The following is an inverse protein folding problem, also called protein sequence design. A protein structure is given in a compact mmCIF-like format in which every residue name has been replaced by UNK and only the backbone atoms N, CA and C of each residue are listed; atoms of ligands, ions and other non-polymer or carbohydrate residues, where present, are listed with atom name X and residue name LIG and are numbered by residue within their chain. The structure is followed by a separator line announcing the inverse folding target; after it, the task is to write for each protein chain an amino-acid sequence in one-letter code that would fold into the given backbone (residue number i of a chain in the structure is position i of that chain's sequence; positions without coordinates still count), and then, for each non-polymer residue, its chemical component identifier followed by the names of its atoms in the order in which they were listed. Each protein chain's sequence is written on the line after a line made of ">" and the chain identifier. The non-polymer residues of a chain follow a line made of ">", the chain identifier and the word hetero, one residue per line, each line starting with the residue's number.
data_IF_939311274125
#
_entry.id   IF_939311274125
#
_cell.length_a   1.000
_cell.length_b   1.000
_cell.length_c   1.000
_cell.angle_alpha   90.00
_cell.angle_beta   90.00
_cell.angle_gamma   90.00
#
_symmetry.space_group_name_H-M   'P 1'
#
loop_
_entity.id
_entity.type
_entity.pdbx_description
1 polymer ?
#
# COMPACT_ATOMS: atom_id res chain seq x y z
N UNK A 1 64.49 23.81 4.65
CA UNK A 1 64.61 22.49 5.81
C UNK A 1 62.60 21.98 4.23
N UNK A 2 63.32 21.15 4.36
CA UNK A 2 62.38 19.97 3.13
C UNK A 2 60.87 19.94 3.15
N UNK A 3 60.70 19.90 1.59
CA UNK A 3 58.98 19.26 1.19
C UNK A 3 58.60 18.27 1.51
N UNK A 4 57.00 18.32 2.07
CA UNK A 4 56.35 17.65 1.82
C UNK A 4 54.56 17.25 1.13
N UNK A 5 54.07 17.45 0.11
CA UNK A 5 53.01 17.38 0.03
C UNK A 5 52.22 15.96 0.78
N UNK A 6 50.99 16.31 0.86
CA UNK A 6 49.99 15.12 1.38
C UNK A 6 48.82 14.88 -0.12
N UNK A 7 49.36 14.49 -0.88
CA UNK A 7 48.29 13.52 -1.99
C UNK A 7 46.54 14.00 -1.28
N UNK A 8 46.09 14.26 -2.36
CA UNK A 8 44.55 14.00 -2.77
C UNK A 8 44.38 12.98 -2.83
N UNK A 9 43.34 12.62 -1.82
CA UNK A 9 42.60 11.02 -1.44
C UNK A 9 41.67 11.24 -2.66
N UNK A 10 41.39 10.63 -4.00
CA UNK A 10 40.48 10.56 -4.99
C UNK A 10 39.09 9.62 -4.29
N UNK A 11 38.18 10.51 -3.54
CA UNK A 11 37.22 9.43 -3.25
C UNK A 11 36.29 9.31 -4.58
N UNK A 12 36.35 8.27 -5.24
CA UNK A 12 35.92 7.51 -6.45
C UNK A 12 34.21 7.32 -5.60
N UNK A 13 33.19 7.96 -5.64
CA UNK A 13 32.26 7.51 -5.13
C UNK A 13 31.75 7.45 -6.72
N UNK A 14 31.27 5.99 -6.75
CA UNK A 14 30.74 5.56 -8.09
C UNK A 14 29.32 5.75 -7.29
N UNK A 15 28.36 6.68 -7.64
CA UNK A 15 27.50 6.89 -7.65
C UNK A 15 26.87 5.80 -8.42
N UNK A 16 25.78 5.19 -7.90
CA UNK A 16 25.20 4.13 -8.70
C UNK A 16 23.86 4.99 -9.22
N UNK A 17 23.87 5.39 -10.50
CA UNK A 17 22.71 5.96 -11.43
C UNK A 17 21.40 5.20 -11.21
N UNK A 18 20.75 4.44 -10.14
CA UNK A 18 19.76 3.52 -10.46
C UNK A 18 18.72 4.05 -9.53
N UNK A 19 18.19 5.04 -10.05
CA UNK A 19 16.70 5.73 -9.68
C UNK A 19 16.31 6.71 -10.35
N UNK A 20 16.71 7.30 -11.17
CA UNK A 20 16.63 8.58 -12.20
C UNK A 20 15.54 8.14 -12.79
N UNK A 21 14.48 7.83 -12.31
CA UNK A 21 13.28 7.51 -13.08
C UNK A 21 11.60 8.33 -11.99
N UNK A 22 12.02 9.09 -11.48
CA UNK A 22 11.09 9.71 -10.22
C UNK A 22 10.72 11.26 -10.31
N UNK A 23 11.17 11.69 -11.02
CA UNK A 23 10.65 12.65 -11.72
C UNK A 23 9.48 13.15 -12.47
N UNK A 24 8.10 11.75 -13.11
CA UNK A 24 7.86 12.44 -13.94
C UNK A 24 6.73 12.44 -12.71
N UNK A 25 6.28 14.07 -13.71
CA UNK A 25 5.42 14.74 -12.37
C UNK A 25 4.09 14.71 -12.94
N UNK A 26 3.70 13.39 -14.17
CA UNK A 26 2.52 13.02 -15.13
C UNK A 26 2.81 11.73 -15.04
N UNK A 27 2.60 10.46 -14.11
CA UNK A 27 2.39 9.38 -14.95
C UNK A 27 1.10 8.52 -15.15
N UNK A 28 1.53 8.32 -16.16
CA UNK A 28 -0.16 7.77 -16.92
C UNK A 28 -0.43 6.46 -16.01
N UNK A 29 -2.37 6.29 -15.45
CA UNK A 29 -2.55 5.47 -14.97
C UNK A 29 -2.42 4.23 -15.60
N UNK A 30 -2.63 2.82 -14.89
CA UNK A 30 -2.41 1.42 -16.14
C UNK A 30 -3.29 1.46 -16.54
N UNK A 31 -5.00 1.60 -16.15
CA UNK A 31 -5.57 2.02 -17.19
C UNK A 31 -5.40 2.82 -18.25
N UNK A 32 -4.60 3.65 -18.52
CA UNK A 32 -4.47 4.78 -19.46
C UNK A 32 -3.12 3.58 -20.27
N UNK A 33 -2.34 3.24 -19.86
CA UNK A 33 -0.78 2.63 -20.05
C UNK A 33 -1.94 1.06 -20.92
N UNK A 34 -2.66 0.72 -20.57
CA UNK A 34 -3.49 -0.76 -20.89
C UNK A 34 -5.13 -0.48 -20.62
N UNK A 35 -5.36 0.11 -21.74
CA UNK A 35 -6.92 0.23 -21.55
C UNK A 35 -8.23 -1.01 -21.87
N UNK A 36 -7.17 -2.20 -22.42
CA UNK A 36 -7.90 -3.15 -22.92
C UNK A 36 -7.74 -4.19 -21.75
N UNK A 37 -6.70 -3.84 -20.61
CA UNK A 37 -6.69 -4.89 -19.20
C UNK A 37 -7.69 -5.15 -18.93
N UNK A 38 -7.94 -5.94 -17.99
CA UNK A 38 -9.30 -6.23 -17.51
C UNK A 38 -8.79 -5.38 -16.05
N UNK A 39 -9.96 -4.89 -15.56
CA UNK A 39 -9.99 -3.87 -14.35
C UNK A 39 -10.58 -4.85 -13.23
N UNK A 40 -10.08 -4.72 -11.70
CA UNK A 40 -10.35 -5.67 -11.07
C UNK A 40 -11.88 -5.13 -10.46
N UNK A 41 -12.48 -6.11 -10.27
CA UNK A 41 -13.63 -6.31 -9.50
C UNK A 41 -14.11 -5.67 -8.10
N UNK A 42 -14.71 -4.53 -8.09
CA UNK A 42 -14.77 -4.06 -6.45
C UNK A 42 -16.07 -4.24 -5.67
N UNK A 43 -16.06 -4.52 -4.85
CA UNK A 43 -17.07 -5.18 -3.62
C UNK A 43 -16.69 -4.53 -2.51
N UNK A 44 -18.06 -3.87 -1.99
CA UNK A 44 -18.54 -3.04 -0.64
C UNK A 44 -19.70 -3.39 -0.33
N UNK A 45 -19.48 -4.49 0.22
CA UNK A 45 -21.27 -4.66 0.63
C UNK A 45 -21.96 -4.08 1.81
N UNK A 46 -23.38 -3.61 1.30
CA UNK A 46 -23.80 -2.89 2.30
C UNK A 46 -24.05 -3.10 3.71
N UNK A 47 -23.68 -4.48 3.93
CA UNK A 47 -23.72 -4.55 5.28
C UNK A 47 -22.49 -5.16 6.32
N UNK A 48 -21.56 -4.42 5.51
CA UNK A 48 -20.19 -4.26 5.79
C UNK A 48 -19.95 -2.72 6.07
N UNK A 49 -20.75 -1.77 5.64
CA UNK A 49 -20.76 -0.17 5.70
C UNK A 49 -20.26 -0.07 7.78
N UNK A 50 -19.89 1.04 7.83
CA UNK A 50 -20.29 1.48 9.57
C UNK A 50 -20.97 2.00 9.81
N UNK A 51 -21.34 2.71 10.56
CA UNK A 51 -21.64 3.43 11.14
C UNK A 51 -21.60 5.38 10.99
N UNK A 52 -20.41 5.85 10.35
CA UNK A 52 -19.39 6.54 10.01
C UNK A 52 -19.76 6.71 8.50
N UNK A 53 -20.34 7.66 7.82
CA UNK A 53 -20.49 8.27 6.85
C UNK A 53 -19.44 8.69 5.87
N UNK A 54 -18.67 9.04 6.78
CA UNK A 54 -17.08 9.62 6.10
C UNK A 54 -15.90 8.42 6.14
N UNK A 55 -15.89 7.33 6.63
CA UNK A 55 -15.71 6.32 6.82
C UNK A 55 -15.82 5.27 5.52
N UNK A 56 -16.89 5.09 5.35
CA UNK A 56 -17.80 4.40 4.35
C UNK A 56 -17.05 5.32 2.91
N UNK A 57 -17.49 6.50 2.35
CA UNK A 57 -17.22 6.97 1.54
C UNK A 57 -15.52 7.39 1.55
N UNK A 58 -14.66 7.07 2.03
CA UNK A 58 -13.03 6.86 1.79
C UNK A 58 -12.74 5.69 1.74
N UNK A 59 -13.36 4.32 2.02
CA UNK A 59 -13.05 2.90 1.30
C UNK A 59 -13.80 2.86 0.17
N UNK A 60 -14.93 3.34 -0.31
CA UNK A 60 -15.35 3.62 -1.71
C UNK A 60 -14.18 4.43 -2.16
N UNK A 61 -13.32 5.26 -1.77
CA UNK A 61 -12.85 6.24 -2.81
C UNK A 61 -11.42 5.73 -2.78
N UNK A 62 -10.79 4.55 -1.77
CA UNK A 62 -9.98 3.43 -1.87
C UNK A 62 -9.95 2.65 -2.82
N UNK A 63 -11.13 1.72 -2.84
CA UNK A 63 -11.84 1.07 -4.07
C UNK A 63 -11.60 1.12 -5.32
N UNK A 64 -11.98 2.81 -5.67
CA UNK A 64 -11.98 3.41 -6.71
C UNK A 64 -10.73 3.70 -6.78
N UNK A 65 -9.54 3.91 -6.37
CA UNK A 65 -8.42 4.33 -7.07
C UNK A 65 -7.75 3.15 -7.31
N UNK A 66 -7.73 1.87 -6.40
CA UNK A 66 -7.46 0.73 -6.65
C UNK A 66 -8.04 0.03 -8.14
N UNK A 67 -9.63 0.04 -8.26
CA UNK A 67 -9.75 -0.20 -9.67
C UNK A 67 -9.26 0.85 -10.49
N UNK A 68 -9.29 2.09 -10.86
CA UNK A 68 -8.31 2.74 -12.19
C UNK A 68 -6.56 1.94 -12.01
N UNK A 69 -6.51 1.76 -10.97
CA UNK A 69 -4.49 1.34 -11.09
C UNK A 69 -4.15 2.47 -11.28
N UNK A 70 -4.14 3.77 -10.20
CA UNK A 70 -3.88 4.89 -10.09
C UNK A 70 -2.75 4.67 -9.65
N UNK A 71 -1.22 4.81 -9.25
CA UNK A 71 -0.50 5.04 -8.41
C UNK A 71 -0.50 5.61 -7.82
N UNK A 72 -0.36 7.48 -8.19
CA UNK A 72 0.08 8.27 -7.53
C UNK A 72 -1.29 8.60 -6.54
N UNK A 73 -2.34 8.60 -7.22
CA UNK A 73 -3.62 8.14 -6.18
C UNK A 73 -3.34 7.14 -4.88
N UNK A 74 -3.17 6.06 -5.08
CA UNK A 74 -2.57 5.17 -4.60
C UNK A 74 -1.87 5.36 -3.25
N UNK A 75 -0.96 5.74 -3.73
CA UNK A 75 0.27 6.45 -2.72
C UNK A 75 -0.15 7.50 -1.51
N UNK A 76 -0.87 8.36 -2.36
CA UNK A 76 -1.60 9.56 -1.43
C UNK A 76 -2.51 9.24 -0.75
N UNK A 77 -3.18 7.99 -0.50
CA UNK A 77 -4.21 7.00 0.64
C UNK A 77 -3.08 7.20 1.65
N UNK A 78 -2.04 7.07 1.91
CA UNK A 78 -1.47 6.47 2.70
C UNK A 78 -0.70 7.89 4.18
N UNK A 79 -0.96 7.60 5.35
CA UNK A 79 -0.24 8.25 6.14
C UNK A 79 1.49 8.80 6.31
N UNK A 80 1.84 10.34 6.72
CA UNK A 80 2.96 10.62 6.29
C UNK A 80 3.97 9.82 6.88
N UNK A 81 3.73 8.91 7.60
CA UNK A 81 4.77 8.13 8.57
C UNK A 81 4.86 6.48 8.30
N UNK A 82 3.56 6.64 6.59
CA UNK A 82 3.65 5.25 6.24
C UNK A 82 3.90 4.96 4.51
N UNK A 83 5.52 4.03 3.91
CA UNK A 83 5.58 3.94 2.89
C UNK A 83 4.47 3.12 2.68
N UNK A 84 4.20 3.31 1.42
CA UNK A 84 3.22 2.87 0.32
C UNK A 84 4.63 1.61 -0.46
N UNK A 85 3.57 0.49 -1.08
CA UNK A 85 4.46 -0.47 -1.69
C UNK A 85 5.06 0.28 -2.88
N UNK A 86 6.03 0.03 -3.42
CA UNK A 86 6.87 0.77 -4.96
C UNK A 86 6.00 0.61 -6.06
N UNK A 87 5.86 1.42 -6.94
CA UNK A 87 5.40 1.44 -8.18
C UNK A 87 5.96 0.35 -8.88
N UNK A 88 7.41 -0.36 -8.80
CA UNK A 88 7.49 -1.45 -9.70
C UNK A 88 6.47 -3.34 -9.42
N UNK A 89 6.56 -2.82 -7.82
CA UNK A 89 5.58 -4.11 -7.00
C UNK A 89 3.95 -3.60 -7.62
N UNK A 90 3.53 -2.62 -7.23
CA UNK A 90 2.45 -2.13 -7.85
C UNK A 90 2.04 -2.68 -9.12
N UNK A 91 3.14 -2.17 -10.44
CA UNK A 91 2.55 -2.84 -11.53
C UNK A 91 2.78 -4.48 -11.73
N UNK A 92 3.72 -4.71 -11.05
CA UNK A 92 3.79 -6.48 -11.19
C UNK A 92 2.57 -6.81 -10.60
N UNK A 93 1.73 -6.65 -9.21
CA UNK A 93 1.29 -7.53 -8.34
C UNK A 93 -0.53 -6.78 -8.78
N UNK A 94 -0.90 -5.44 -9.70
CA UNK A 94 -2.12 -4.98 -9.64
C UNK A 94 -2.70 -5.71 -10.92
N UNK A 95 -2.01 -5.87 -12.24
CA UNK A 95 -2.85 -6.48 -13.13
C UNK A 95 -3.28 -8.46 -12.69
N UNK A 96 -2.35 -8.89 -11.66
CA UNK A 96 -2.82 -10.28 -11.21
C UNK A 96 -3.99 -10.05 -10.00
N UNK A 97 -4.73 -8.92 -9.85
CA UNK A 97 -5.69 -8.83 -9.01
C UNK A 97 -7.48 -8.99 -10.37
N UNK A 98 -7.67 -9.93 -9.92
CA UNK A 98 -9.21 -9.78 -10.52
C UNK A 98 -10.40 -9.48 -9.52
N UNK A 99 -10.71 -9.31 -8.16
CA UNK A 99 -11.48 -9.13 -7.70
C UNK A 99 -11.02 -8.52 -6.25
N UNK A 100 -11.66 -7.57 -5.38
CA UNK A 100 -11.36 -6.97 -4.14
C UNK A 100 -12.61 -7.07 -3.38
N UNK A 101 -12.86 -7.57 -2.02
CA UNK A 101 -14.17 -7.33 -1.46
C UNK A 101 -13.92 -6.95 -0.28
N UNK A 102 -14.74 -6.28 0.49
CA UNK A 102 -14.70 -5.57 1.55
C UNK A 102 -15.35 -6.65 2.70
N UNK A 103 -14.78 -7.54 3.76
CA UNK A 103 -15.39 -8.66 4.25
C UNK A 103 -15.73 -8.20 5.62
N UNK A 104 -14.76 -7.13 6.56
CA UNK A 104 -15.39 -6.76 7.70
C UNK A 104 -14.76 -5.54 7.96
N UNK A 105 -15.32 -4.26 8.93
CA UNK A 105 -14.55 -3.63 9.11
C UNK A 105 -14.67 -3.67 11.08
N UNK A 106 -13.64 -3.18 11.67
CA UNK A 106 -13.40 -3.34 12.61
C UNK A 106 -13.14 -2.05 13.50
N UNK A 107 -13.67 -1.87 14.25
CA UNK A 107 -13.57 -0.55 15.03
C UNK A 107 -12.34 -0.49 15.76
N UNK A 108 -11.31 -0.04 15.92
CA UNK A 108 -10.27 0.10 17.59
C UNK A 108 -11.18 0.42 18.50
N UNK A 109 -10.06 1.12 19.38
CA UNK A 109 -11.19 1.52 21.09
C UNK A 109 -10.99 2.89 21.02
N UNK A 110 -12.40 3.23 21.85
CA UNK A 110 -12.71 4.68 21.92
C UNK A 110 -13.95 4.90 20.83
N UNK A 111 -14.56 6.22 21.35
CA UNK A 111 -15.81 6.48 20.93
C UNK A 111 -15.87 8.19 20.54
N UNK A 112 -15.51 8.83 19.32
CA UNK A 112 -15.26 8.19 18.18
C UNK A 112 -14.06 7.09 18.00
N UNK A 113 -13.96 5.94 17.01
CA UNK A 113 -12.60 5.42 17.05
C UNK A 113 -11.85 5.96 16.54
N UNK A 114 -10.58 6.34 16.66
CA UNK A 114 -9.62 7.01 16.00
C UNK A 114 -8.95 6.41 14.92
N UNK A 115 -8.81 4.95 14.96
CA UNK A 115 -8.76 3.77 14.25
C UNK A 115 -9.93 2.33 13.82
N UNK A 116 -9.56 2.07 12.49
CA UNK A 116 -10.67 1.42 11.49
C UNK A 116 -9.50 0.20 11.45
N UNK A 117 -9.59 -0.99 11.28
CA UNK A 117 -9.50 -1.92 10.23
C UNK A 117 -9.76 -2.93 9.41
N UNK A 118 -9.78 -2.67 8.38
CA UNK A 118 -10.46 -3.31 7.34
C UNK A 118 -10.09 -4.79 7.04
N UNK A 119 -10.42 -5.63 6.93
CA UNK A 119 -10.58 -6.96 6.41
C UNK A 119 -10.80 -7.12 5.08
N UNK A 120 -10.04 -7.05 3.84
CA UNK A 120 -10.53 -7.48 2.23
C UNK A 120 -9.54 -8.65 1.64
N UNK A 121 -10.21 -9.19 0.92
CA UNK A 121 -9.90 -10.42 0.65
C UNK A 121 -9.93 -9.71 -0.89
N UNK A 122 -8.92 -10.19 -1.61
CA UNK A 122 -8.28 -9.98 -3.05
C UNK A 122 -8.16 -11.52 -3.59
N UNK A 123 -8.69 -11.56 -5.12
CA UNK A 123 -8.96 -12.94 -5.72
C UNK A 123 -8.45 -12.64 -6.44
N UNK A 124 -7.29 -13.51 -6.67
CA UNK A 124 -6.45 -13.26 -7.88
C UNK A 124 -6.39 -13.65 -9.42
N UNK A 125 -6.05 -13.31 -10.56
CA UNK A 125 -6.58 -14.06 -11.99
C UNK A 125 -5.97 -15.41 -12.03
N UNK A 126 -4.40 -15.27 -11.42
CA UNK A 126 -4.06 -16.53 -11.62
C UNK A 126 -3.38 -17.10 -10.08
N UNK A 127 -2.80 -18.33 -9.90
CA UNK A 127 -2.53 -18.32 -8.43
C UNK A 127 -0.97 -17.81 -8.26
N UNK A 128 -0.89 -17.35 -7.20
CA UNK A 128 0.63 -17.00 -6.77
C UNK A 128 1.56 -18.14 -6.79
N UNK A 129 2.78 -17.70 -6.41
CA UNK A 129 3.94 -18.94 -6.35
C UNK A 129 3.67 -19.36 -5.16
N UNK A 130 3.10 -19.38 -3.99
CA UNK A 130 2.35 -20.43 -3.20
C UNK A 130 0.99 -20.89 -3.56
N UNK A 131 0.63 -21.36 -4.82
CA UNK A 131 -0.72 -21.74 -5.24
C UNK A 131 -1.65 -21.14 -4.32
N UNK A 132 -1.76 -20.09 -4.09
CA UNK A 132 -2.76 -18.91 -3.38
C UNK A 132 -3.98 -18.54 -4.66
N UNK A 133 -5.18 -18.58 -4.73
CA UNK A 133 -5.80 -17.71 -5.36
C UNK A 133 -6.52 -16.59 -4.54
N UNK A 134 -6.55 -16.62 -3.13
CA UNK A 134 -6.95 -15.86 -2.62
C UNK A 134 -6.08 -15.15 -1.64
N UNK A 135 -6.28 -13.99 -1.34
CA UNK A 135 -5.26 -13.32 -0.08
C UNK A 135 -6.08 -12.72 0.48
N UNK A 136 -5.94 -12.59 1.65
CA UNK A 136 -6.08 -11.54 2.73
C UNK A 136 -5.66 -10.19 3.41
N UNK A 137 -6.16 -9.35 3.18
CA UNK A 137 -5.40 -8.11 3.02
C UNK A 137 -6.10 -7.32 4.39
N UNK A 138 -5.39 -7.26 5.67
CA UNK A 138 -5.96 -6.76 6.64
C UNK A 138 -5.44 -5.23 5.78
N UNK A 139 -6.10 -3.83 6.42
CA UNK A 139 -5.54 -2.53 6.02
C UNK A 139 -5.94 -1.63 7.06
N UNK A 140 -5.47 -1.28 7.94
CA UNK A 140 -5.54 0.02 9.18
C UNK A 140 -6.22 1.42 8.16
N UNK A 141 -6.98 1.79 8.65
CA UNK A 141 -7.76 3.29 8.44
C UNK A 141 -7.66 3.86 9.36
N UNK A 142 -7.04 5.50 9.49
CA UNK A 142 -6.85 5.96 10.95
C UNK A 142 -6.98 7.90 10.26
N UNK A 143 -6.94 8.30 11.54
CA UNK A 143 -7.33 10.45 11.12
C UNK A 143 -5.82 10.49 11.29
N UNK A 144 -5.84 11.39 9.98
CA UNK A 144 -4.29 12.30 10.38
C UNK A 144 -4.65 13.80 10.10
N UNK A 145 -5.10 14.21 11.20
CA UNK A 145 -6.22 15.39 10.75
C UNK A 145 -7.15 15.29 10.63
N UNK A 146 -7.42 16.21 9.63
CA UNK A 146 -9.02 16.13 9.19
C UNK A 146 -9.32 14.88 8.21
N UNK A 147 -8.21 14.03 7.91
CA UNK A 147 -8.71 13.26 6.57
C UNK A 147 -7.99 11.58 7.03
N UNK A 148 -8.78 11.25 6.27
CA UNK A 148 -8.42 9.21 6.73
C UNK A 148 -7.52 8.98 5.75
N UNK A 149 -6.69 8.19 6.59
CA UNK A 149 -5.28 7.55 5.75
C UNK A 149 -5.14 5.57 5.74
N UNK A 150 -4.24 5.48 5.21
CA UNK A 150 -4.32 3.63 5.22
C UNK A 150 -3.08 3.80 5.93
N UNK A 151 -2.88 2.33 6.64
CA UNK A 151 -1.38 1.99 6.86
C UNK A 151 -1.08 0.79 7.32
N UNK A 152 -0.35 0.17 7.66
CA UNK A 152 -0.14 -1.00 8.05
C UNK A 152 -0.83 -1.58 9.56
N UNK A 153 -1.34 -2.46 9.59
CA UNK A 153 -2.28 -3.10 10.73
C UNK A 153 -1.01 -3.22 11.71
N UNK A 154 -0.96 -2.59 12.62
CA UNK A 154 -0.08 -2.98 13.77
C UNK A 154 -0.34 -4.86 14.30
N UNK A 155 0.74 -5.32 14.43
CA UNK A 155 0.40 -6.89 15.06
C UNK A 155 0.01 -7.25 16.26
N UNK A 156 -0.47 -6.13 17.01
CA UNK A 156 -0.79 -6.39 18.20
C UNK A 156 -2.37 -6.19 18.03
N UNK A 157 -2.79 -5.86 17.45
CA UNK A 157 -3.99 -5.63 16.56
C UNK A 157 -4.72 -6.89 15.60
N UNK A 158 -3.73 -7.15 14.46
CA UNK A 158 -3.74 -8.58 13.94
C UNK A 158 -3.76 -9.46 15.29
N UNK A 159 -3.27 -9.67 16.06
CA UNK A 159 -3.38 -10.57 16.89
C UNK A 159 -4.85 -10.95 17.39
N UNK A 160 -5.14 -9.74 18.31
CA UNK A 160 -6.38 -9.33 18.50
C UNK A 160 -7.53 -9.88 18.06
N UNK A 161 -7.22 -9.59 16.60
CA UNK A 161 -8.82 -9.31 15.94
C UNK A 161 -8.39 -11.38 15.10
N UNK A 162 -7.69 -11.85 15.32
CA UNK A 162 -7.52 -12.63 14.64
C UNK A 162 -6.96 -12.55 12.73
N UNK A 163 -6.86 -11.81 12.38
CA UNK A 163 -6.66 -11.58 11.49
C UNK A 163 -5.08 -12.20 10.80
N UNK A 164 -5.31 -13.46 9.69
CA UNK A 164 -4.06 -13.44 9.23
C UNK A 164 -3.97 -12.92 7.73
N UNK A 165 -3.06 -12.21 7.90
CA UNK A 165 -2.82 -11.29 6.85
C UNK A 165 -1.56 -12.56 5.68
N UNK A 166 -2.31 -12.99 4.62
CA UNK A 166 -1.41 -13.46 3.43
C UNK A 166 -0.60 -13.02 2.37
N UNK A 167 -0.52 -11.72 2.42
CA UNK A 167 -0.21 -10.82 1.65
C UNK A 167 1.12 -10.73 1.30
N UNK A 168 2.33 -10.73 0.30
CA UNK A 168 3.72 -11.06 0.33
C UNK A 168 3.90 -9.69 1.26
N UNK A 169 4.75 -9.71 2.21
CA UNK A 169 5.14 -9.07 3.23
C UNK A 169 5.67 -7.44 2.50
N UNK A 170 5.08 -6.01 1.79
CA UNK A 170 5.93 -5.36 1.53
C UNK A 170 6.99 -5.05 2.38
N UNK A 171 8.43 -5.38 2.24
CA UNK A 171 9.87 -5.31 3.03
C UNK A 171 9.82 -4.28 4.03
N UNK A 172 9.23 -4.11 4.85
CA UNK A 172 9.90 -3.51 6.38
C UNK A 172 10.94 -4.03 6.85
N UNK A 173 12.20 -3.92 5.85
CA UNK A 173 13.60 -4.24 6.60
C UNK A 173 13.84 -3.57 7.13
N UNK A 174 13.17 -2.81 8.48
CA UNK A 174 13.91 -2.05 9.36
C UNK A 174 15.20 -2.47 9.69
N UNK A 175 16.05 -2.27 9.01
CA UNK A 175 17.72 -2.23 9.44
C UNK A 175 17.91 -1.40 10.95
N UNK A 176 17.93 -2.15 11.39
CA UNK A 176 17.80 -1.86 13.25
C UNK A 176 19.63 -2.31 13.49
N UNK A 177 20.53 -0.88 13.06
CA UNK A 177 21.61 -1.05 13.40
C UNK A 177 22.04 -0.89 14.76
N UNK A 178 22.11 -1.95 15.42
CA UNK A 178 23.26 -1.32 16.67
C UNK A 178 24.65 -1.24 16.46
#
# INVERSE_FOLDING_TARGET
>A
MVLASCVVGGCRCSRDDSDASDAQIDRQTLVEEAPHAPRPHVIFPAGVHGGDASLNAFVEHVLQVCQMGDYDAFRQLFGSIYEPTSLANFRRIWPQVKEIEIQRIHAGEGDPPAVYVVEAQARLRQEDRKGRKEVNLPIMIFREGDHWRLGPVPKEFRDRVGLTSTAPSTGQETDSGQ
#
